data_IF_021038769807
#
_entry.id   IF_021038769807
#
_cell.length_a   1.000
_cell.length_b   1.000
_cell.length_c   1.000
_cell.angle_alpha   90.00
_cell.angle_beta   90.00
_cell.angle_gamma   90.00
#
_symmetry.space_group_name_H-M   'P 1'
#
loop_
_entity.id
_entity.type
_entity.pdbx_description
1 polymer ?
#
# COMPACT_ATOMS: atom_id res chain seq x y z
N UNK A 1 7.96 -7.14 -29.64
CA UNK A 1 8.79 -6.77 -29.68
C UNK A 1 7.48 -5.68 -28.86
N UNK A 2 7.42 -5.67 -27.14
CA UNK A 2 6.51 -4.93 -26.14
C UNK A 2 7.21 -4.25 -25.57
N UNK A 3 6.74 -2.72 -26.30
CA UNK A 3 6.94 -1.54 -25.54
C UNK A 3 6.75 -1.04 -24.33
N UNK A 4 7.16 -1.75 -23.13
CA UNK A 4 7.07 -1.43 -21.61
C UNK A 4 6.58 0.29 -21.72
N UNK A 5 5.63 0.64 -21.56
CA UNK A 5 5.53 2.37 -21.25
C UNK A 5 5.77 2.76 -19.99
N UNK A 6 7.14 3.65 -19.81
CA UNK A 6 7.73 4.20 -18.67
C UNK A 6 7.42 5.28 -18.85
N UNK A 7 6.46 5.74 -17.95
CA UNK A 7 6.10 7.36 -17.77
C UNK A 7 5.50 7.80 -16.47
N UNK A 8 6.25 6.49 -15.55
CA UNK A 8 6.98 7.36 -13.84
C UNK A 8 7.62 5.91 -12.89
N UNK A 9 8.70 6.14 -12.42
CA UNK A 9 9.05 5.04 -11.57
C UNK A 9 7.97 4.98 -10.55
N UNK A 10 7.22 4.11 -10.10
CA UNK A 10 6.34 3.55 -9.25
C UNK A 10 7.62 4.18 -7.69
N UNK A 11 6.56 5.09 -6.44
CA UNK A 11 7.72 4.96 -5.76
C UNK A 11 8.15 4.28 -4.94
N UNK A 12 9.12 3.66 -4.34
CA UNK A 12 9.48 2.14 -3.38
C UNK A 12 8.85 2.52 -2.19
N UNK A 13 8.66 3.22 -1.75
CA UNK A 13 7.59 3.57 -0.29
C UNK A 13 6.88 4.91 -0.10
N UNK A 14 6.20 4.87 0.60
CA UNK A 14 5.10 5.99 0.57
C UNK A 14 5.21 6.26 2.31
N UNK A 15 5.18 7.56 2.72
CA UNK A 15 4.96 8.25 4.03
C UNK A 15 3.75 7.68 4.36
N UNK A 16 3.33 7.42 5.62
CA UNK A 16 2.28 7.46 6.52
C UNK A 16 1.16 8.14 5.72
N UNK A 17 0.66 9.26 5.49
CA UNK A 17 0.25 9.78 4.87
C UNK A 17 -0.05 9.46 3.64
N UNK A 18 0.82 9.67 3.06
CA UNK A 18 0.83 8.74 1.25
C UNK A 18 -0.01 7.66 1.28
N UNK A 19 0.28 6.45 2.25
CA UNK A 19 0.10 5.26 2.09
C UNK A 19 -1.32 5.33 2.49
N UNK A 20 -2.10 6.30 3.22
CA UNK A 20 -3.26 6.46 3.94
C UNK A 20 -4.24 6.88 2.31
N UNK A 21 -3.42 7.94 1.39
CA UNK A 21 -4.31 8.52 0.37
C UNK A 21 -3.92 7.40 -0.73
N UNK A 22 -2.77 6.72 -1.04
CA UNK A 22 -2.63 5.62 -2.02
C UNK A 22 -3.56 4.28 -1.60
N UNK A 23 -4.03 3.65 -0.82
CA UNK A 23 -4.56 2.74 -0.15
C UNK A 23 -6.06 2.85 0.55
N UNK A 24 -6.34 4.39 0.33
CA UNK A 24 -7.69 4.49 0.84
C UNK A 24 -8.28 4.01 2.08
N UNK A 25 -6.64 3.94 2.62
CA UNK A 25 -7.23 3.40 4.32
C UNK A 25 -7.21 4.34 5.45
N UNK A 26 -7.13 4.62 6.45
CA UNK A 26 -7.60 5.08 7.72
C UNK A 26 -5.79 5.22 8.37
N UNK A 27 -5.42 6.31 8.89
CA UNK A 27 -4.40 6.28 9.41
C UNK A 27 -4.58 4.86 11.03
N UNK A 28 -5.75 4.90 11.49
CA UNK A 28 -5.30 3.57 12.38
C UNK A 28 -5.43 2.48 11.63
N UNK A 29 -5.99 1.92 10.97
CA UNK A 29 -6.06 0.60 9.64
C UNK A 29 -5.13 0.62 9.43
N UNK A 30 -4.17 1.49 9.05
CA UNK A 30 -2.68 1.73 8.34
C UNK A 30 -1.66 1.05 9.25
N UNK A 31 -2.24 1.75 10.58
CA UNK A 31 -1.01 1.21 12.19
C UNK A 31 -1.38 -0.03 12.30
N UNK A 32 -2.42 -0.35 12.42
CA UNK A 32 -2.70 -1.65 12.45
C UNK A 32 -2.46 -2.86 11.97
N UNK A 33 -2.21 -2.53 10.66
CA UNK A 33 -1.54 -3.43 9.40
C UNK A 33 -0.25 -3.48 9.99
N UNK A 34 0.47 -2.42 9.75
CA UNK A 34 1.79 -2.86 10.34
C UNK A 34 2.07 -3.87 11.64
N UNK A 35 1.47 -3.08 12.56
CA UNK A 35 1.64 -3.88 14.01
C UNK A 35 1.29 -5.17 14.02
N UNK A 36 0.18 -5.82 12.44
CA UNK A 36 -0.01 -6.62 12.47
C UNK A 36 0.52 -7.62 11.72
N UNK A 37 2.00 -6.76 11.13
CA UNK A 37 2.55 -7.16 10.40
C UNK A 37 2.41 -7.85 8.89
N UNK A 38 1.13 -7.30 8.30
CA UNK A 38 0.73 -7.38 7.01
C UNK A 38 0.91 -6.49 6.02
N UNK A 39 1.19 -5.04 6.62
CA UNK A 39 2.37 -3.90 5.28
C UNK A 39 3.48 -3.93 6.20
N UNK A 40 4.44 -3.90 5.43
CA UNK A 40 5.97 -3.75 5.87
C UNK A 40 6.27 -2.27 5.93
N UNK A 41 6.59 -1.50 7.01
CA UNK A 41 7.28 -0.44 7.52
C UNK A 41 8.43 -0.36 8.00
N UNK A 42 9.28 0.74 7.38
CA UNK A 42 10.49 0.84 7.56
C UNK A 42 10.66 2.43 8.40
N UNK A 43 11.75 2.59 9.44
CA UNK A 43 12.04 3.76 9.94
C UNK A 43 13.50 4.34 9.19
N UNK A 44 12.98 5.79 8.56
CA UNK A 44 14.18 6.47 8.31
C UNK A 44 13.98 7.61 8.90
N UNK A 45 15.15 7.59 9.94
CA UNK A 45 14.91 8.89 10.99
C UNK A 45 13.26 9.10 11.78
N UNK A 46 13.24 10.65 11.95
CA UNK A 46 12.13 10.77 12.12
C UNK A 46 10.67 10.20 11.75
N UNK A 47 11.08 10.05 10.03
CA UNK A 47 9.70 9.82 9.52
C UNK A 47 9.54 8.04 9.63
N UNK A 48 8.31 7.52 9.59
CA UNK A 48 7.72 5.67 9.55
C UNK A 48 7.82 6.03 7.54
N UNK A 49 8.30 5.27 6.97
CA UNK A 49 7.77 4.38 5.28
C UNK A 49 7.29 3.63 5.26
N UNK A 50 5.88 3.37 4.69
CA UNK A 50 5.44 1.99 4.25
C UNK A 50 5.93 1.49 2.68
N UNK A 51 5.85 0.20 3.08
CA UNK A 51 7.13 -0.11 1.40
C UNK A 51 5.89 -0.38 0.29
N UNK A 52 6.03 0.01 -0.71
CA UNK A 52 5.00 0.37 -1.64
C UNK A 52 4.75 -1.48 -1.77
N UNK A 53 5.52 -2.12 -2.52
CA UNK A 53 4.93 -3.75 -2.75
C UNK A 53 4.18 -4.37 -1.52
N UNK A 54 4.81 -4.00 -0.39
CA UNK A 54 3.80 -4.79 0.91
C UNK A 54 2.87 -4.43 0.64
N UNK A 55 2.27 -3.04 0.65
CA UNK A 55 0.93 -2.24 0.25
C UNK A 55 0.54 -3.09 -0.77
N UNK A 56 0.79 -3.06 -1.82
CA UNK A 56 0.25 -3.40 -3.17
C UNK A 56 -0.14 -4.83 -2.64
N UNK A 57 0.92 -5.82 -2.00
CA UNK A 57 0.58 -7.15 -2.03
C UNK A 57 -0.70 -7.09 -0.81
N UNK A 58 -0.90 -6.77 0.19
CA UNK A 58 -1.77 -6.77 0.78
C UNK A 58 -2.79 -6.61 0.35
N UNK A 59 -3.42 -5.12 -0.73
CA UNK A 59 -4.33 -4.91 -1.57
C UNK A 59 -4.98 -5.71 -2.46
N UNK A 60 -3.97 -6.65 -3.25
CA UNK A 60 -4.37 -7.54 -4.16
C UNK A 60 -4.47 -8.82 -3.26
N UNK A 61 -4.07 -8.68 -2.14
CA UNK A 61 -4.85 -10.58 -1.02
C UNK A 61 -6.14 -10.19 -0.79
N UNK A 62 -6.73 -9.34 -0.43
CA UNK A 62 -8.57 -9.08 -0.50
C UNK A 62 -9.26 -9.77 -1.00
N UNK A 63 -10.39 -9.98 -0.39
CA UNK A 63 -11.09 -10.94 -1.10
C UNK A 63 -11.87 -9.33 -2.56
N UNK A 64 -11.92 -10.11 -3.35
CA UNK A 64 -13.03 -9.01 -4.37
C UNK A 64 -14.50 -9.13 -3.33
N UNK A 65 -15.17 -8.00 -3.41
CA UNK A 65 -16.61 -8.16 -2.66
C UNK A 65 -17.31 -9.30 -4.03
N UNK A 66 -18.50 -9.89 -3.54
CA UNK A 66 -19.44 -10.21 -4.66
C UNK A 66 -20.61 -9.21 -4.84
N UNK A 67 -20.58 -8.97 -6.06
CA UNK A 67 -21.21 -8.02 -6.46
C UNK A 67 -22.64 -8.43 -6.47
N UNK A 68 -23.44 -7.81 -4.87
CA UNK A 68 -25.05 -8.29 -4.72
C UNK A 68 -26.06 -7.51 -5.57
N UNK A 69 -26.85 -8.25 -6.46
CA UNK A 69 -27.59 -7.56 -7.43
C UNK A 69 -27.27 -8.11 -8.53
N UNK A 70 -27.73 -9.05 -9.44
CA UNK A 70 -28.45 -9.71 -10.61
C UNK A 70 -29.66 -9.68 -10.49
#
# INVERSE_FOLDING_TARGET
>A
MTIVDQCAPAPLAYTVPDACRAAGLGRTTLYELIAAGRVRAMKAGSRTLVEAESLRRYLASLPTLPLKGA
#
